data_IF_600949584970
#
_entry.id   IF_600949584970
#
_cell.length_a   1.000
_cell.length_b   1.000
_cell.length_c   1.000
_cell.angle_alpha   90.00
_cell.angle_beta   90.00
_cell.angle_gamma   90.00
#
_symmetry.space_group_name_H-M   'P 1'
#
loop_
_entity.id
_entity.type
_entity.pdbx_description
1 polymer ?
#
# COMPACT_ATOMS: atom_id res chain seq x y z
N UNK A 1 -36.62 -48.99 -54.80
CA UNK A 1 -37.03 -48.10 -55.02
C UNK A 1 -36.82 -46.88 -53.99
N UNK A 2 -36.58 -45.46 -54.73
CA UNK A 2 -36.76 -44.51 -54.30
C UNK A 2 -35.85 -44.00 -52.61
N UNK A 3 -34.88 -43.42 -52.86
CA UNK A 3 -34.29 -41.88 -53.07
C UNK A 3 -34.78 -41.19 -52.18
N UNK A 4 -34.49 -40.17 -50.87
CA UNK A 4 -34.08 -38.84 -50.84
C UNK A 4 -33.19 -38.81 -49.99
N UNK A 5 -32.09 -37.09 -50.27
CA UNK A 5 -31.24 -36.75 -49.79
C UNK A 5 -31.55 -35.39 -49.28
N UNK A 6 -30.90 -35.18 -48.23
CA UNK A 6 -31.09 -34.03 -47.20
C UNK A 6 -29.82 -34.20 -45.97
N UNK A 7 -28.61 -33.91 -45.89
CA UNK A 7 -28.32 -32.41 -46.10
C UNK A 7 -28.23 -31.49 -44.89
N UNK A 8 -26.97 -31.48 -44.85
CA UNK A 8 -26.54 -29.95 -43.21
C UNK A 8 -25.21 -30.57 -42.87
N UNK A 9 -24.01 -29.90 -42.99
CA UNK A 9 -22.66 -29.25 -42.54
C UNK A 9 -23.00 -28.61 -42.09
N UNK A 10 -22.61 -28.63 -40.62
CA UNK A 10 -22.35 -27.36 -39.80
C UNK A 10 -20.97 -27.80 -39.18
N UNK A 11 -20.29 -26.66 -39.51
CA UNK A 11 -18.97 -26.57 -39.18
C UNK A 11 -19.23 -25.67 -37.61
N UNK A 12 -18.81 -26.60 -36.75
CA UNK A 12 -19.21 -25.46 -35.06
C UNK A 12 -17.30 -25.13 -34.74
N UNK A 13 -17.22 -24.06 -35.61
CA UNK A 13 -15.63 -23.55 -35.54
C UNK A 13 -16.28 -23.23 -33.14
N UNK A 14 -15.27 -23.76 -32.47
CA UNK A 14 -14.51 -23.72 -31.54
C UNK A 14 -13.89 -22.39 -31.19
N UNK A 15 -14.77 -21.27 -31.32
CA UNK A 15 -13.86 -19.89 -30.75
C UNK A 15 -13.29 -20.01 -29.33
N UNK A 16 -12.32 -19.99 -29.44
CA UNK A 16 -11.79 -20.18 -28.34
C UNK A 16 -11.07 -18.67 -27.86
N UNK A 17 -12.54 -18.48 -26.92
CA UNK A 17 -12.85 -16.85 -26.79
C UNK A 17 -12.25 -16.63 -24.79
N UNK A 18 -11.30 -17.46 -24.76
CA UNK A 18 -11.30 -17.16 -23.24
C UNK A 18 -10.45 -15.63 -23.21
N UNK A 19 -11.04 -14.45 -23.34
CA UNK A 19 -11.04 -13.39 -22.89
C UNK A 19 -10.78 -13.21 -20.81
N UNK A 20 -10.04 -13.31 -20.74
CA UNK A 20 -9.78 -13.28 -19.20
C UNK A 20 -9.41 -11.52 -18.96
N UNK A 21 -10.70 -10.67 -18.58
CA UNK A 21 -10.96 -9.77 -18.62
C UNK A 21 -9.84 -10.07 -17.33
N UNK A 22 -8.67 -8.54 -17.15
CA UNK A 22 -7.94 -8.52 -16.22
C UNK A 22 -9.01 -8.28 -14.72
N UNK A 23 -8.53 -8.62 -13.94
CA UNK A 23 -9.25 -8.70 -12.26
C UNK A 23 -9.05 -7.24 -11.84
N UNK A 24 -9.59 -6.20 -11.62
CA UNK A 24 -9.60 -5.26 -10.80
C UNK A 24 -7.99 -4.84 -9.89
N UNK A 25 -7.94 -5.47 -9.42
CA UNK A 25 -7.50 -6.22 -8.15
C UNK A 25 -5.79 -6.29 -8.34
N UNK A 26 -5.45 -5.90 -9.62
CA UNK A 26 -3.52 -5.68 -9.70
C UNK A 26 -3.52 -4.44 -10.23
N UNK A 27 -4.54 -3.88 -10.63
CA UNK A 27 -3.93 -2.33 -11.12
C UNK A 27 -3.91 -1.79 -9.98
N UNK A 28 -5.31 -1.75 -8.93
CA UNK A 28 -5.24 -1.13 -7.60
C UNK A 28 -3.82 -1.17 -6.69
N UNK A 29 -3.68 -2.35 -6.65
CA UNK A 29 -2.57 -2.28 -5.49
C UNK A 29 -1.22 -2.00 -6.40
N UNK A 30 -1.14 -1.85 -7.77
CA UNK A 30 0.29 -1.37 -8.21
C UNK A 30 -0.12 0.38 -8.25
N UNK A 31 -1.02 1.03 -7.88
CA UNK A 31 -0.88 2.18 -7.87
C UNK A 31 -1.10 2.67 -6.10
N UNK A 32 -1.62 1.83 -5.85
CA UNK A 32 -1.12 1.93 -3.52
C UNK A 32 0.07 1.72 -3.88
N UNK A 33 0.28 1.18 -4.27
CA UNK A 33 2.75 0.25 -4.05
C UNK A 33 3.15 1.82 -4.80
N UNK A 34 2.80 2.32 -5.66
CA UNK A 34 3.48 3.80 -6.20
C UNK A 34 3.51 4.90 -4.99
N UNK A 35 2.14 4.88 -4.60
CA UNK A 35 1.70 6.03 -3.51
C UNK A 35 2.92 5.55 -2.27
N UNK A 36 2.45 4.62 -1.89
CA UNK A 36 3.92 4.09 -0.57
C UNK A 36 4.97 3.91 -0.87
N UNK A 37 5.16 4.36 -1.99
CA UNK A 37 6.46 4.24 -2.79
C UNK A 37 7.52 5.49 -2.36
N UNK A 38 6.31 6.44 -2.47
CA UNK A 38 6.89 7.99 -2.16
C UNK A 38 7.28 8.16 -0.60
N UNK A 39 6.95 7.44 -0.06
CA UNK A 39 7.48 7.38 1.62
C UNK A 39 8.78 6.83 1.86
N UNK A 40 9.48 6.30 1.04
CA UNK A 40 10.22 5.64 0.60
C UNK A 40 11.48 7.09 1.78
N UNK A 41 12.29 6.89 2.66
CA UNK A 41 13.36 7.63 3.42
C UNK A 41 12.80 8.01 4.89
N UNK A 42 13.31 9.23 5.78
CA UNK A 42 13.41 9.69 6.35
C UNK A 42 11.97 10.49 6.69
N UNK A 43 11.30 10.82 7.88
CA UNK A 43 10.63 11.54 8.27
C UNK A 43 10.68 12.00 9.62
N UNK A 44 10.46 13.10 10.09
CA UNK A 44 11.14 13.32 11.43
C UNK A 44 9.97 13.84 12.21
N UNK A 45 9.59 13.11 13.74
CA UNK A 45 9.25 13.81 14.11
C UNK A 45 9.54 15.20 15.62
N UNK A 46 8.77 15.22 16.73
CA UNK A 46 9.40 16.12 17.63
C UNK A 46 11.27 15.39 18.35
N UNK A 47 11.07 15.99 19.39
CA UNK A 47 13.12 15.85 20.05
C UNK A 47 13.74 14.69 19.25
N UNK A 48 13.74 14.93 18.17
CA UNK A 48 14.99 13.76 17.32
C UNK A 48 14.46 12.54 16.80
N UNK A 49 13.00 12.69 17.84
CA UNK A 49 12.39 11.08 16.64
C UNK A 49 11.96 11.20 15.16
N UNK A 50 12.46 9.78 14.87
CA UNK A 50 11.80 10.15 13.46
C UNK A 50 11.43 8.34 12.60
N UNK A 51 10.67 8.24 11.88
CA UNK A 51 10.52 7.47 11.12
C UNK A 51 11.38 7.30 9.80
N UNK A 52 11.97 6.13 9.00
CA UNK A 52 12.62 5.69 7.66
C UNK A 52 11.75 4.61 7.52
N UNK A 53 11.73 4.59 6.48
CA UNK A 53 11.19 3.69 5.63
C UNK A 53 12.16 3.34 4.32
N UNK A 54 12.23 1.76 4.25
CA UNK A 54 13.01 1.60 2.93
C UNK A 54 11.94 0.01 2.08
N UNK A 55 12.19 -0.43 1.42
CA UNK A 55 11.51 -1.12 0.55
C UNK A 55 12.62 -2.28 1.15
N UNK A 56 11.87 -4.11 1.03
CA UNK A 56 12.04 -5.07 1.39
C UNK A 56 11.60 -6.17 0.50
N UNK A 57 11.90 -6.79 -0.47
CA UNK A 57 11.50 -7.67 -0.96
C UNK A 57 9.69 -7.13 -1.78
N UNK A 58 8.80 -7.58 -1.39
CA UNK A 58 7.40 -7.14 -1.68
C UNK A 58 6.95 -5.85 -0.77
N UNK A 59 7.85 -6.04 0.45
CA UNK A 59 7.39 -4.86 1.85
C UNK A 59 8.20 -4.18 1.46
N UNK A 60 7.91 -3.49 3.05
CA UNK A 60 8.96 -2.39 3.81
C UNK A 60 9.56 -2.68 4.82
N UNK A 61 10.72 -2.48 5.37
CA UNK A 61 10.89 -2.44 6.41
C UNK A 61 10.75 -0.72 7.00
N UNK A 62 10.35 -0.67 8.67
CA UNK A 62 9.90 0.90 9.16
C UNK A 62 11.15 0.46 10.44
N UNK A 63 12.02 1.68 10.36
CA UNK A 63 12.19 1.96 11.98
C UNK A 63 11.97 2.65 11.99
N UNK A 64 11.69 3.16 13.75
CA UNK A 64 11.23 4.24 14.26
C UNK A 64 11.74 4.13 15.53
N UNK A 65 12.42 5.06 15.29
CA UNK A 65 13.50 6.19 16.65
C UNK A 65 12.51 6.56 17.10
N UNK A 66 12.13 6.55 18.83
CA UNK A 66 11.28 6.97 19.78
C UNK A 66 12.77 7.74 20.44
N UNK A 67 11.91 8.23 21.62
CA UNK A 67 13.20 9.02 22.42
C UNK A 67 13.84 8.11 23.91
N UNK A 68 13.19 6.48 23.09
CA UNK A 68 13.49 5.79 24.35
C UNK A 68 14.77 5.04 23.09
N UNK A 69 14.72 4.28 22.24
CA UNK A 69 15.43 3.23 21.45
C UNK A 69 14.79 3.36 19.93
N UNK A 70 15.43 3.36 19.25
CA UNK A 70 15.38 2.54 17.73
C UNK A 70 14.85 1.45 17.42
N UNK A 71 13.72 0.82 16.84
CA UNK A 71 13.66 -0.47 16.35
C UNK A 71 12.60 -0.72 14.80
N UNK A 72 12.65 -1.72 14.49
CA UNK A 72 12.83 -1.83 13.08
C UNK A 72 11.83 -2.95 12.99
N UNK A 73 10.70 -2.42 12.43
CA UNK A 73 9.54 -3.63 12.22
C UNK A 73 9.00 -3.91 10.25
N UNK A 74 9.08 -5.22 9.98
CA UNK A 74 8.29 -5.46 8.78
C UNK A 74 7.01 -4.75 8.60
N UNK A 75 6.76 -4.27 7.51
CA UNK A 75 5.38 -3.71 7.27
C UNK A 75 5.34 -4.45 5.67
N UNK A 76 3.90 -4.32 5.24
CA UNK A 76 3.23 -5.08 4.31
C UNK A 76 1.84 -3.59 3.78
N UNK A 77 2.10 -3.91 2.19
CA UNK A 77 0.85 -2.72 2.15
C UNK A 77 -0.57 -3.16 1.75
N UNK A 78 -0.94 -2.49 2.43
CA UNK A 78 -2.49 -2.46 3.01
C UNK A 78 -3.20 -1.54 2.06
N UNK A 79 -3.24 -1.45 0.87
CA UNK A 79 -3.93 -0.71 0.34
C UNK A 79 -3.35 0.90 0.13
N UNK A 80 -3.68 1.76 0.68
CA UNK A 80 -2.47 3.54 0.78
C UNK A 80 -1.87 3.56 1.99
N UNK A 81 -1.50 2.32 2.93
CA UNK A 81 -1.36 2.23 4.02
C UNK A 81 -0.42 1.28 4.05
N UNK A 82 0.66 1.05 5.08
CA UNK A 82 1.55 0.50 5.32
C UNK A 82 1.19 -0.34 6.80
N UNK A 83 0.47 -1.76 6.49
CA UNK A 83 0.29 -2.62 7.58
C UNK A 83 1.60 -3.34 8.42
N UNK A 84 2.09 -3.11 9.50
CA UNK A 84 2.98 -3.84 10.47
C UNK A 84 2.44 -4.12 12.37
N UNK A 85 3.36 -4.99 12.39
CA UNK A 85 3.25 -5.74 13.94
C UNK A 85 4.15 -5.12 14.73
N UNK A 86 3.77 -4.15 15.92
CA UNK A 86 4.69 -3.97 16.97
C UNK A 86 3.67 -4.32 18.36
N UNK A 87 4.72 -5.12 19.19
CA UNK A 87 4.22 -5.73 20.07
C UNK A 87 3.01 -6.18 20.62
N UNK A 88 2.99 -7.21 18.88
CA UNK A 88 1.98 -7.73 18.99
C UNK A 88 0.45 -7.23 18.54
N UNK A 89 0.52 -5.61 18.46
CA UNK A 89 -0.37 -5.16 18.26
C UNK A 89 -0.53 -5.06 16.54
N UNK A 90 -1.44 -4.69 15.95
CA UNK A 90 -1.58 -4.33 14.05
C UNK A 90 -1.49 -2.60 14.56
N UNK A 91 -0.96 -2.16 14.17
CA UNK A 91 -0.55 -0.84 13.00
C UNK A 91 -0.41 -0.66 11.88
N UNK A 92 -0.83 0.26 11.54
CA UNK A 92 -1.34 1.16 10.31
C UNK A 92 -0.12 2.30 10.33
N UNK A 93 0.34 2.58 9.06
CA UNK A 93 0.87 4.28 8.61
C UNK A 93 0.13 4.44 7.79
N UNK A 94 -0.25 5.72 7.96
CA UNK A 94 -0.88 6.36 6.33
C UNK A 94 -0.56 7.98 6.66
N UNK A 95 -0.96 8.29 5.15
CA UNK A 95 -0.26 9.83 4.54
C UNK A 95 -1.45 10.56 5.27
N UNK A 96 -0.68 11.97 5.74
CA UNK A 96 -1.50 12.41 6.26
C UNK A 96 -1.27 14.01 6.68
N UNK A 97 -1.56 15.50 6.86
CA UNK A 97 -1.53 16.44 7.59
C UNK A 97 -0.91 15.98 9.12
N UNK A 98 -0.04 17.43 9.58
CA UNK A 98 0.72 17.35 11.15
C UNK A 98 -0.77 17.49 12.21
N UNK A 99 -1.69 18.29 11.49
CA UNK A 99 -2.97 18.61 12.69
C UNK A 99 -4.05 16.81 12.77
N UNK A 100 -3.75 16.36 11.73
CA UNK A 100 -4.06 14.88 12.44
C UNK A 100 -2.78 13.67 12.78
N UNK A 101 -1.74 14.26 13.41
CA UNK A 101 -1.10 13.63 14.02
C UNK A 101 -1.81 13.84 15.52
N UNK A 102 -1.87 14.80 15.99
CA UNK A 102 -2.48 15.53 17.14
C UNK A 102 -1.35 15.98 17.84
N UNK A 103 -0.88 16.68 17.24
CA UNK A 103 1.26 17.01 18.23
C UNK A 103 0.94 18.30 17.70
N UNK A 104 0.95 19.10 18.93
CA UNK A 104 1.17 20.85 18.17
C UNK A 104 2.26 21.42 17.81
N UNK A 105 3.48 20.87 17.78
CA UNK A 105 4.55 21.27 16.64
C UNK A 105 4.59 20.84 15.39
N UNK A 106 3.68 19.96 15.01
CA UNK A 106 3.66 18.98 13.78
C UNK A 106 2.51 20.15 13.19
N UNK A 107 1.60 20.35 13.67
CA UNK A 107 0.32 21.26 13.00
C UNK A 107 0.22 21.88 12.26
N UNK A 108 1.47 22.57 11.39
CA UNK A 108 1.34 22.90 10.21
C UNK A 108 1.74 22.21 9.18
N UNK A 109 2.79 21.38 9.53
CA UNK A 109 3.07 20.71 8.50
C UNK A 109 2.03 19.81 7.25
N UNK A 110 2.10 19.98 6.14
CA UNK A 110 0.79 19.61 4.74
C UNK A 110 1.23 18.19 4.78
N UNK A 111 2.97 17.38 5.22
CA UNK A 111 3.42 16.17 4.91
C UNK A 111 3.74 15.78 5.65
N UNK A 112 2.15 14.42 6.20
CA UNK A 112 3.38 13.48 7.31
C UNK A 112 2.70 12.46 7.09
N UNK A 113 3.36 11.19 7.97
CA UNK A 113 2.94 10.21 8.13
C UNK A 113 2.54 9.49 9.25
N UNK A 114 1.03 8.93 9.74
CA UNK A 114 1.22 8.53 10.72
C UNK A 114 0.77 7.10 11.31
N UNK A 115 1.29 7.33 12.80
CA UNK A 115 0.61 5.62 12.78
C UNK A 115 -0.82 5.70 13.76
N UNK A 116 -1.07 6.76 14.91
CA UNK A 116 -1.71 6.99 15.41
C UNK A 116 -2.10 8.17 15.77
N UNK A 117 -3.05 8.46 16.47
CA UNK A 117 -2.75 9.91 17.84
C UNK A 117 -1.76 10.52 18.40
N UNK A 118 -1.02 11.19 18.57
CA UNK A 118 0.18 11.16 19.17
C UNK A 118 1.48 10.46 18.84
N UNK A 119 1.29 9.97 17.67
CA UNK A 119 2.54 9.36 16.29
C UNK A 119 2.62 9.72 15.12
N UNK A 120 3.37 10.81 15.18
CA UNK A 120 3.55 11.07 13.77
C UNK A 120 4.78 11.35 12.99
N UNK A 121 5.10 11.52 12.25
CA UNK A 121 6.49 12.13 11.08
C UNK A 121 6.15 12.91 10.36
N UNK A 122 6.96 14.12 9.75
CA UNK A 122 6.38 14.85 8.87
C UNK A 122 8.09 15.08 7.97
N UNK A 123 7.70 15.60 6.62
CA UNK A 123 8.86 16.17 6.22
C UNK A 123 8.52 17.45 5.40
N UNK A 124 9.18 18.76 5.61
CA UNK A 124 9.31 19.92 5.33
C UNK A 124 9.68 19.55 3.81
N UNK A 125 8.75 20.67 2.68
CA UNK A 125 8.97 21.11 1.61
C UNK A 125 10.53 21.19 1.06
#
# INVERSE_FOLDING_TARGET
MTLAVAGIVVLSGCDDNSASKPAPAVQDQSIDRKTVDEWVGQWNGPEGTYMKISKTGEGYRVTIKDLDKESEYLGVLDGKRIRFLRDDHQEFIHYGAGRDTGMKWLMEEPNCLIVKEGEGYCRKP
#
